data_IF_963934086802
#
_entry.id   IF_963934086802
#
_cell.length_a   1.000
_cell.length_b   1.000
_cell.length_c   1.000
_cell.angle_alpha   90.00
_cell.angle_beta   90.00
_cell.angle_gamma   90.00
#
_symmetry.space_group_name_H-M   'P 1'
#
loop_
_entity.id
_entity.type
_entity.pdbx_description
1 polymer ?
#
# COMPACT_ATOMS: atom_id res chain seq x y z
N UNK A 1 -5.88 -11.98 -37.69
CA UNK A 1 -5.87 -11.33 -36.65
C UNK A 1 -5.05 -10.25 -36.19
N UNK A 2 -5.33 -8.63 -36.34
CA UNK A 2 -4.65 -7.76 -36.75
C UNK A 2 -3.78 -7.51 -35.68
N UNK A 3 -2.51 -8.10 -35.60
CA UNK A 3 -1.20 -7.85 -34.36
C UNK A 3 -1.87 -6.57 -33.81
N UNK A 4 -2.31 -6.32 -32.72
CA UNK A 4 -2.15 -5.57 -31.74
C UNK A 4 -0.41 -4.78 -31.45
N UNK A 5 -0.92 -3.37 -31.65
CA UNK A 5 0.17 -2.80 -32.09
C UNK A 5 0.81 -2.72 -30.49
N UNK A 6 2.42 -2.31 -30.23
CA UNK A 6 2.56 -1.80 -29.35
C UNK A 6 2.33 -1.07 -28.15
N UNK A 7 1.91 -1.38 -27.00
CA UNK A 7 1.25 -0.56 -26.33
C UNK A 7 -0.18 0.03 -25.90
N UNK A 8 -0.81 -1.57 -26.88
CA UNK A 8 -2.09 -1.38 -26.65
C UNK A 8 -2.28 -2.40 -26.13
N UNK A 9 -3.93 -2.68 -25.20
CA UNK A 9 -4.47 -3.85 -24.45
C UNK A 9 -4.33 -4.53 -25.42
N UNK A 10 -4.39 -5.66 -25.11
CA UNK A 10 -4.70 -7.04 -26.39
C UNK A 10 -6.20 -7.60 -26.13
N UNK A 11 -6.40 -7.59 -25.34
CA UNK A 11 -7.60 -8.35 -24.95
C UNK A 11 -8.79 -7.67 -25.22
N UNK A 12 -9.56 -8.72 -26.42
CA UNK A 12 -10.80 -8.44 -26.73
C UNK A 12 -11.92 -8.37 -25.32
N UNK A 13 -12.84 -7.37 -25.26
CA UNK A 13 -13.34 -7.79 -24.25
C UNK A 13 -13.68 -6.88 -23.57
N UNK A 14 -14.62 -6.29 -21.96
CA UNK A 14 -15.45 -5.13 -21.34
C UNK A 14 -13.68 -5.02 -20.81
N UNK A 15 -13.72 -3.60 -21.20
CA UNK A 15 -12.58 -3.02 -19.91
C UNK A 15 -13.31 -3.13 -18.24
N UNK A 16 -12.28 -2.70 -17.33
CA UNK A 16 -13.03 -2.72 -16.00
C UNK A 16 -13.78 -1.08 -16.25
N UNK A 17 -13.46 0.04 -16.57
CA UNK A 17 -13.73 0.77 -17.08
C UNK A 17 -15.52 0.87 -17.51
N UNK A 18 -15.28 -0.41 -18.67
CA UNK A 18 -17.06 -0.16 -18.87
C UNK A 18 -17.79 -0.77 -17.84
N UNK A 19 -17.61 -1.52 -17.00
CA UNK A 19 -17.76 -2.06 -15.68
C UNK A 19 -18.45 -0.94 -14.73
N UNK A 20 -17.11 -0.09 -14.39
CA UNK A 20 -17.38 0.75 -13.94
C UNK A 20 -18.19 2.27 -13.90
N UNK A 21 -18.25 2.27 -15.65
CA UNK A 21 -19.40 2.98 -16.21
C UNK A 21 -20.72 3.10 -15.81
N UNK A 22 -20.99 1.86 -15.74
CA UNK A 22 -22.86 1.03 -15.62
C UNK A 22 -23.02 1.13 -13.71
N UNK A 23 -21.87 1.55 -12.77
CA UNK A 23 -22.19 1.42 -11.38
C UNK A 23 -23.69 2.54 -11.58
N UNK A 24 -24.45 2.31 -10.57
CA UNK A 24 -25.98 2.61 -9.82
C UNK A 24 -25.08 4.22 -9.28
N UNK A 25 -23.92 3.88 -8.78
CA UNK A 25 -23.70 5.12 -7.86
C UNK A 25 -22.35 5.53 -8.49
N UNK A 26 -21.96 6.62 -9.10
CA UNK A 26 -21.20 7.18 -9.77
C UNK A 26 -19.71 6.39 -9.52
N UNK A 27 -18.67 5.58 -10.06
CA UNK A 27 -17.07 5.45 -9.50
C UNK A 27 -16.49 7.25 -9.73
N UNK A 28 -15.90 7.67 -8.37
CA UNK A 28 -14.96 8.77 -9.03
C UNK A 28 -14.13 8.80 -9.79
N UNK A 29 -13.97 9.50 -10.44
CA UNK A 29 -13.15 9.72 -11.99
C UNK A 29 -11.45 9.01 -11.59
N UNK A 30 -10.92 9.25 -10.70
CA UNK A 30 -9.65 8.84 -10.62
C UNK A 30 -10.29 7.17 -10.52
N UNK A 31 -11.06 6.47 -10.23
CA UNK A 31 -10.57 4.92 -10.25
C UNK A 31 -11.54 4.71 -12.25
N UNK A 32 -11.89 5.63 -12.64
CA UNK A 32 -12.08 5.59 -14.28
C UNK A 32 -10.91 5.93 -15.13
N UNK A 33 -9.78 6.40 -14.54
CA UNK A 33 -8.97 7.09 -15.06
C UNK A 33 -7.87 5.09 -15.30
N UNK A 34 -7.56 5.41 -16.72
CA UNK A 34 -6.35 4.26 -16.80
C UNK A 34 -5.13 4.87 -17.37
N UNK A 35 -4.38 4.82 -16.66
CA UNK A 35 -2.75 4.83 -16.66
C UNK A 35 -1.81 4.07 -16.96
N UNK A 36 -2.24 3.15 -18.23
CA UNK A 36 -1.41 2.15 -19.29
C UNK A 36 0.05 3.03 -19.52
N UNK A 37 1.47 2.94 -19.18
CA UNK A 37 2.38 3.01 -19.93
C UNK A 37 3.14 2.03 -20.61
N UNK A 38 3.05 1.59 -21.63
CA UNK A 38 4.20 0.92 -22.31
C UNK A 38 5.61 1.09 -22.00
N UNK A 39 6.11 0.23 -21.48
CA UNK A 39 7.96 0.01 -20.81
C UNK A 39 8.43 -0.96 -21.58
N UNK A 40 7.56 -1.58 -22.40
CA UNK A 40 8.41 -2.54 -23.06
C UNK A 40 8.04 -3.77 -23.01
N UNK A 41 8.25 -4.42 -23.98
CA UNK A 41 8.00 -6.19 -24.17
C UNK A 41 9.38 -7.26 -24.28
N UNK A 42 10.23 -6.57 -23.52
CA UNK A 42 11.57 -7.13 -23.76
C UNK A 42 11.84 -7.97 -22.41
N UNK A 43 12.40 -8.87 -22.49
CA UNK A 43 12.59 -10.28 -21.48
C UNK A 43 13.23 -9.48 -19.76
N UNK A 44 13.29 -8.93 -18.82
CA UNK A 44 13.53 -8.65 -18.03
C UNK A 44 14.61 -9.65 -17.46
N UNK A 45 15.71 -8.69 -17.04
CA UNK A 45 17.59 -9.45 -16.75
C UNK A 45 16.94 -9.92 -15.28
N UNK A 46 17.40 -11.09 -15.10
CA UNK A 46 17.52 -11.92 -13.79
C UNK A 46 18.30 -11.79 -12.92
N UNK A 47 19.35 -10.55 -13.50
CA UNK A 47 20.34 -10.14 -12.58
C UNK A 47 19.79 -9.25 -11.69
N UNK A 48 18.59 -8.12 -11.84
CA UNK A 48 17.73 -7.19 -11.06
C UNK A 48 17.25 -8.05 -9.62
N UNK A 49 17.15 -9.45 -9.58
CA UNK A 49 16.71 -10.18 -8.69
C UNK A 49 17.49 -10.99 -8.14
N UNK A 50 18.94 -11.16 -8.56
CA UNK A 50 19.80 -12.69 -8.24
C UNK A 50 20.97 -11.35 -7.69
N UNK A 51 21.09 -10.34 -8.09
CA UNK A 51 22.88 -9.52 -7.88
C UNK A 51 22.52 -8.69 -6.83
N UNK A 52 23.99 -8.79 -5.50
CA UNK A 52 23.93 -8.42 -5.11
C UNK A 52 24.23 -6.73 -4.71
N UNK A 53 24.58 -6.79 -6.04
CA UNK A 53 25.21 -5.22 -6.42
C UNK A 53 24.28 -4.45 -7.15
N UNK A 54 22.89 -5.14 -7.54
CA UNK A 54 21.30 -4.41 -7.83
C UNK A 54 20.87 -4.10 -6.48
N UNK A 55 20.61 -5.43 -5.74
CA UNK A 55 20.00 -4.72 -4.03
C UNK A 55 21.00 -3.98 -3.48
N UNK A 56 21.74 -3.72 -3.47
CA UNK A 56 22.83 -2.57 -2.93
C UNK A 56 22.34 -0.97 -3.31
N UNK A 57 22.47 -1.22 -4.84
CA UNK A 57 21.54 0.46 -5.89
C UNK A 57 20.25 0.35 -5.13
N UNK A 58 18.97 -0.47 -4.92
CA UNK A 58 18.01 -0.45 -4.59
C UNK A 58 17.64 0.12 -2.96
N UNK A 59 18.35 -0.42 -2.12
CA UNK A 59 19.02 0.33 -0.84
C UNK A 59 19.01 2.08 -0.86
N UNK A 60 20.26 2.62 -2.10
CA UNK A 60 20.66 3.69 -1.73
C UNK A 60 19.47 4.82 -2.45
N UNK A 61 18.88 4.08 -3.96
CA UNK A 61 18.44 4.51 -5.04
C UNK A 61 16.70 5.07 -4.60
N UNK A 62 16.22 3.78 -4.25
CA UNK A 62 14.75 3.88 -4.18
C UNK A 62 14.39 3.76 -2.67
N UNK A 63 14.85 2.53 -1.95
CA UNK A 63 14.52 2.84 -0.57
C UNK A 63 14.77 4.16 0.66
N UNK A 64 15.89 4.02 0.32
CA UNK A 64 16.61 5.45 0.92
C UNK A 64 15.86 7.01 0.72
N UNK A 65 14.95 6.80 -0.84
CA UNK A 65 14.08 7.68 -1.20
C UNK A 65 12.81 7.67 -1.38
N UNK A 66 12.35 7.03 -1.12
CA UNK A 66 10.72 6.84 -1.52
C UNK A 66 10.12 6.44 0.18
N UNK A 67 8.83 7.24 0.42
CA UNK A 67 7.89 7.25 1.53
C UNK A 67 7.65 5.87 1.63
N UNK A 68 7.83 5.53 3.15
CA UNK A 68 7.92 3.68 3.09
C UNK A 68 6.90 3.94 4.26
N UNK A 69 6.03 2.64 4.36
CA UNK A 69 5.26 2.93 5.63
C UNK A 69 5.70 2.25 6.61
N UNK A 70 6.32 2.44 7.28
CA UNK A 70 7.17 2.27 9.08
C UNK A 70 6.19 1.83 9.85
N UNK A 71 5.10 2.00 10.33
CA UNK A 71 4.25 1.54 11.61
C UNK A 71 2.59 2.50 11.53
N UNK A 72 1.78 1.86 12.60
CA UNK A 72 0.37 2.82 12.71
C UNK A 72 0.69 3.93 14.15
N UNK A 73 -0.30 4.95 14.05
CA UNK A 73 -0.32 5.90 15.30
C UNK A 73 -0.77 4.61 16.06
N UNK A 74 -1.31 3.97 16.41
CA UNK A 74 -1.95 2.91 17.44
C UNK A 74 -0.44 2.13 18.10
N UNK A 75 0.26 2.23 17.39
CA UNK A 75 1.94 1.81 17.85
C UNK A 75 2.51 2.68 18.59
N UNK A 76 2.33 3.86 18.81
CA UNK A 76 2.70 4.98 19.92
C UNK A 76 1.48 5.99 20.13
N UNK A 77 0.57 5.79 20.75
CA UNK A 77 -0.46 6.29 21.19
C UNK A 77 -0.46 7.59 22.16
N UNK A 78 0.85 6.96 22.78
CA UNK A 78 1.21 8.62 24.22
C UNK A 78 2.48 8.93 24.20
N UNK A 79 2.57 10.10 24.54
CA UNK A 79 3.74 10.94 24.26
C UNK A 79 4.96 9.65 25.55
N UNK A 80 5.68 9.89 24.89
CA UNK A 80 7.14 8.98 25.24
C UNK A 80 7.14 8.03 24.46
N UNK A 81 5.95 6.94 23.74
CA UNK A 81 6.11 5.82 22.81
C UNK A 81 6.79 5.94 21.86
N UNK A 82 7.58 5.22 21.07
CA UNK A 82 8.10 5.04 20.37
C UNK A 82 8.25 3.47 19.40
N UNK A 83 8.21 3.59 18.31
CA UNK A 83 8.64 2.54 17.24
C UNK A 83 10.30 2.47 16.57
N UNK A 84 10.57 1.62 16.69
CA UNK A 84 11.82 1.36 15.71
C UNK A 84 11.62 0.48 14.65
N UNK A 85 11.35 1.41 13.41
CA UNK A 85 11.60 0.95 12.34
C UNK A 85 13.16 0.16 11.37
N UNK A 86 13.21 -0.55 10.95
CA UNK A 86 14.58 -1.60 10.45
C UNK A 86 14.47 -1.33 8.48
N UNK A 87 15.04 -1.23 7.77
CA UNK A 87 15.71 -1.36 6.52
C UNK A 87 16.62 -1.77 5.99
N UNK A 88 17.02 -3.00 5.67
CA UNK A 88 18.35 -2.61 5.02
C UNK A 88 19.21 -2.37 6.45
N UNK A 89 20.23 -1.42 5.90
CA UNK A 89 21.05 -0.87 6.77
C UNK A 89 20.94 0.25 7.56
N UNK A 90 19.53 1.22 7.19
CA UNK A 90 19.33 1.95 7.90
C UNK A 90 18.46 1.64 9.09
N UNK A 91 18.09 2.58 10.13
CA UNK A 91 17.35 2.12 11.35
C UNK A 91 16.48 3.26 11.73
N UNK A 92 15.77 3.55 12.20
CA UNK A 92 14.34 5.18 12.36
C UNK A 92 14.07 4.74 13.81
N UNK A 93 14.58 5.75 14.49
CA UNK A 93 13.15 6.19 15.07
C UNK A 93 11.83 7.22 15.21
N UNK A 94 10.71 6.13 15.39
CA UNK A 94 9.75 6.98 15.21
C UNK A 94 9.25 7.35 16.79
N UNK A 95 9.03 8.40 17.17
CA UNK A 95 8.57 8.59 18.70
C UNK A 95 7.64 10.10 18.50
N UNK A 96 6.50 10.03 19.88
CA UNK A 96 5.65 11.17 20.19
C UNK A 96 6.26 12.03 21.02
N UNK A 97 6.19 13.19 20.97
CA UNK A 97 6.60 14.17 21.58
C UNK A 97 5.18 14.05 23.09
N UNK A 98 5.84 15.20 23.66
CA UNK A 98 5.01 15.66 24.92
C UNK A 98 3.76 16.46 24.33
N UNK A 99 3.95 16.93 22.95
CA UNK A 99 2.84 17.68 22.48
C UNK A 99 1.75 16.68 21.71
N UNK A 100 2.12 15.47 21.43
CA UNK A 100 2.12 14.27 20.42
C UNK A 100 2.05 14.58 19.03
N UNK A 101 2.83 15.41 18.87
CA UNK A 101 3.63 15.59 17.71
C UNK A 101 4.55 14.47 17.41
N UNK A 102 4.50 13.54 16.42
CA UNK A 102 5.10 12.38 15.71
C UNK A 102 6.30 12.85 15.03
N UNK A 103 7.48 12.58 15.85
CA UNK A 103 8.86 12.78 14.79
C UNK A 103 9.62 11.10 14.44
N UNK A 104 10.89 11.49 13.73
CA UNK A 104 11.76 10.06 12.92
C UNK A 104 13.10 10.78 13.03
N UNK A 105 13.36 10.06 13.24
CA UNK A 105 15.03 10.21 13.62
C UNK A 105 15.90 9.51 13.34
N UNK A 106 17.35 9.31 12.77
CA UNK A 106 17.86 8.31 12.62
C UNK A 106 18.85 7.14 13.87
N UNK A 107 18.27 6.11 14.36
CA UNK A 107 18.55 5.39 15.13
C UNK A 107 20.37 5.65 15.36
N UNK A 108 20.84 6.57 15.74
CA UNK A 108 22.59 6.69 15.31
C UNK A 108 22.79 7.82 16.68
N UNK A 109 23.44 7.47 17.76
CA UNK A 109 23.99 8.94 18.52
C UNK A 109 24.84 9.75 17.66
N UNK A 110 24.79 10.84 17.95
CA UNK A 110 25.32 11.73 17.44
C UNK A 110 26.56 12.29 17.69
N UNK A 111 26.94 11.56 19.07
CA UNK A 111 28.34 11.25 19.59
C UNK A 111 29.45 10.33 18.24
N UNK A 112 29.10 9.03 18.50
CA UNK A 112 29.70 8.05 17.40
C UNK A 112 29.69 6.78 17.09
N UNK A 113 27.99 7.37 16.30
CA UNK A 113 27.34 6.57 15.69
C UNK A 113 26.55 5.33 16.46
N UNK A 114 26.39 5.10 17.91
CA UNK A 114 26.65 3.93 18.22
C UNK A 114 24.76 3.74 18.21
N UNK A 115 23.76 2.83 18.29
CA UNK A 115 23.12 2.25 17.73
C UNK A 115 22.23 2.42 18.88
N UNK A 116 20.87 3.41 19.14
CA UNK A 116 20.38 4.36 20.38
C UNK A 116 19.71 2.90 20.96
N UNK A 117 18.49 2.63 20.17
CA UNK A 117 17.40 1.65 20.43
C UNK A 117 17.77 0.36 19.96
N UNK A 118 18.19 -0.81 20.35
CA UNK A 118 18.69 -1.92 20.04
C UNK A 118 17.48 -3.31 19.12
N UNK A 119 16.19 -2.75 19.55
CA UNK A 119 15.20 -4.24 19.34
C UNK A 119 14.21 -2.99 18.29
N UNK A 120 13.53 -3.69 17.30
CA UNK A 120 12.59 -3.21 16.13
C UNK A 120 11.06 -3.29 16.96
N UNK A 121 10.10 -2.76 16.56
CA UNK A 121 8.79 -2.67 17.09
C UNK A 121 9.24 -1.48 17.91
N UNK A 122 8.03 -1.46 18.92
CA UNK A 122 7.51 -0.65 20.03
C UNK A 122 8.25 -0.60 21.73
N UNK A 123 8.55 0.46 21.98
CA UNK A 123 8.94 1.08 23.19
C UNK A 123 8.36 2.58 23.12
N UNK A 124 8.83 2.73 25.06
CA UNK A 124 8.57 3.53 25.64
C UNK A 124 9.74 4.37 26.45
N UNK A 125 9.53 5.56 26.60
CA UNK A 125 10.80 6.21 27.33
C UNK A 125 10.39 7.91 27.42
N UNK A 126 11.12 8.52 28.71
CA UNK A 126 10.79 10.07 28.73
C UNK A 126 11.86 10.96 27.75
N UNK A 127 12.70 9.75 27.67
CA UNK A 127 13.41 10.32 26.20
C UNK A 127 14.57 9.21 25.64
N UNK A 128 15.26 10.12 24.79
CA UNK A 128 16.07 8.18 24.12
C UNK A 128 17.96 8.63 24.63
N UNK A 129 17.88 7.75 25.05
CA UNK A 129 19.60 7.53 25.82
C UNK A 129 20.21 6.61 25.09
N UNK A 130 21.80 7.15 24.82
CA UNK A 130 22.51 6.21 24.56
C UNK A 130 22.69 5.26 25.27
N UNK A 131 23.50 4.36 25.30
CA UNK A 131 24.09 2.71 26.08
C UNK A 131 24.88 2.58 26.02
N UNK A 132 25.59 3.74 25.06
CA UNK A 132 27.54 3.70 25.43
C UNK A 132 27.99 5.12 26.22
N UNK A 133 27.45 6.14 26.29
CA UNK A 133 28.25 7.11 26.92
C UNK A 133 27.13 8.01 27.90
N UNK A 134 25.83 7.30 27.56
CA UNK A 134 24.64 8.58 28.43
C UNK A 134 24.58 9.91 27.74
N UNK A 135 24.71 9.98 26.59
CA UNK A 135 24.14 11.13 25.68
C UNK A 135 22.90 10.79 25.73
N UNK A 136 21.52 11.78 25.98
CA UNK A 136 20.42 11.94 26.05
C UNK A 136 19.52 12.77 25.17
N UNK A 137 18.54 12.47 24.66
CA UNK A 137 17.91 13.69 23.80
C UNK A 137 16.04 13.18 24.15
N UNK A 138 15.72 14.77 23.94
CA UNK A 138 13.48 14.23 24.10
C UNK A 138 13.41 13.45 23.13
N UNK A 139 12.04 13.36 23.02
CA UNK A 139 11.16 12.41 21.93
C UNK A 139 10.94 13.94 20.89
N UNK A 140 11.38 14.75 20.62
CA UNK A 140 11.50 15.56 19.55
C UNK A 140 12.73 15.83 18.92
N UNK A 141 13.91 14.72 19.75
CA UNK A 141 14.91 14.55 18.96
C UNK A 141 15.91 15.60 19.31
N UNK A 142 15.98 17.07 20.39
CA UNK A 142 16.52 18.02 20.57
C UNK A 142 17.24 17.27 22.08
N UNK A 143 18.85 17.62 21.85
CA UNK A 143 19.40 17.23 22.52
C UNK A 143 19.41 17.87 24.44
N UNK A 144 19.02 16.79 24.86
CA UNK A 144 18.95 16.92 26.52
C UNK A 144 20.24 17.34 27.29
N UNK A 145 20.70 16.25 27.63
CA UNK A 145 22.22 16.03 28.18
C UNK A 145 23.06 15.33 28.02
N UNK A 146 24.55 15.90 28.21
CA UNK A 146 25.62 15.15 27.81
C UNK A 146 26.70 15.00 29.50
N UNK A 147 27.15 13.74 29.52
CA UNK A 147 27.57 13.23 30.96
C UNK A 147 28.84 14.08 30.47
N UNK A 148 29.35 14.63 31.60
CA UNK A 148 30.91 15.27 31.69
C UNK A 148 31.11 17.11 30.65
N UNK A 149 29.74 17.69 30.37
CA UNK A 149 29.41 18.40 29.20
C UNK A 149 30.54 19.57 29.37
N UNK A 150 31.19 19.72 30.38
CA UNK A 150 32.65 20.77 30.59
C UNK A 150 33.49 20.31 29.39
N UNK A 151 34.21 19.03 29.05
CA UNK A 151 34.82 18.29 28.31
C UNK A 151 34.05 18.31 26.47
N UNK A 152 32.94 19.13 26.50
CA UNK A 152 32.36 18.77 24.98
C UNK A 152 31.72 20.51 25.16
N UNK A 153 32.80 21.74 25.07
CA UNK A 153 32.01 22.71 24.97
C UNK A 153 31.95 23.06 23.52
N UNK A 154 31.87 22.01 22.61
CA UNK A 154 31.61 22.90 20.97
C UNK A 154 30.46 21.87 20.83
N UNK A 155 29.84 21.33 21.43
CA UNK A 155 28.66 20.33 21.62
C UNK A 155 27.66 21.53 21.81
N UNK A 156 26.49 21.38 20.89
CA UNK A 156 25.57 22.05 21.28
C UNK A 156 23.85 21.89 21.08
N UNK A 157 23.05 22.64 21.54
CA UNK A 157 21.58 21.80 20.70
C UNK A 157 21.37 21.72 19.27
N UNK A 158 21.91 22.80 18.69
CA UNK A 158 22.14 23.32 17.41
C UNK A 158 22.57 22.10 16.22
N UNK A 159 23.74 21.72 17.16
CA UNK A 159 24.86 20.61 16.35
C UNK A 159 24.63 19.10 16.77
N UNK A 160 24.18 19.08 17.82
CA UNK A 160 23.88 17.35 18.12
C UNK A 160 22.82 16.76 18.27
N UNK A 161 21.35 17.44 17.65
CA UNK A 161 20.14 16.94 17.64
C UNK A 161 20.51 15.93 17.00
N UNK A 162 19.29 15.03 17.43
CA UNK A 162 18.88 13.57 16.55
C UNK A 162 19.16 13.83 14.99
N UNK A 163 19.43 13.43 14.27
CA UNK A 163 19.30 13.35 12.54
C UNK A 163 18.02 13.43 12.20
N UNK A 164 17.40 14.18 11.58
CA UNK A 164 15.38 13.91 11.78
C UNK A 164 15.77 12.97 10.44
N UNK A 165 14.58 12.18 10.12
CA UNK A 165 14.03 11.49 9.04
C UNK A 165 13.08 12.15 8.77
N UNK A 166 12.55 12.79 7.32
CA UNK A 166 11.48 12.85 7.04
C UNK A 166 9.96 11.85 7.68
N UNK A 167 9.12 12.47 7.43
CA UNK A 167 7.71 11.82 8.34
C UNK A 167 6.75 12.77 8.35
N UNK A 168 5.29 11.63 7.94
CA UNK A 168 4.34 12.24 7.72
C UNK A 168 3.37 10.86 7.95
N UNK A 169 1.91 11.41 7.59
CA UNK A 169 0.84 10.54 8.65
C UNK A 169 -0.23 10.84 7.30
N UNK A 170 -0.68 9.43 7.11
CA UNK A 170 -2.18 9.40 6.34
C UNK A 170 -2.73 8.30 7.03
N UNK A 171 -4.09 8.61 6.95
CA UNK A 171 -4.79 7.49 7.47
C UNK A 171 -4.90 6.36 8.82
N UNK A 172 -3.97 7.09 9.44
CA UNK A 172 -3.46 6.21 10.92
C UNK A 172 -2.41 5.66 10.70
N UNK A 173 -1.88 5.43 9.38
CA UNK A 173 -0.47 5.46 8.73
C UNK A 173 0.37 5.94 9.22
N UNK A 174 2.04 6.05 9.69
CA UNK A 174 2.87 6.65 9.84
C UNK A 174 3.86 5.92 8.49
N UNK A 175 4.19 7.00 7.70
CA UNK A 175 5.64 6.85 6.29
C UNK A 175 6.93 7.61 6.84
N UNK A 176 7.67 7.34 6.38
CA UNK A 176 9.19 7.80 6.73
C UNK A 176 9.38 8.07 5.18
N UNK A 177 10.49 9.23 5.30
CA UNK A 177 11.62 8.95 3.89
C UNK A 177 12.87 9.49 4.29
N UNK A 178 14.01 8.67 3.64
CA UNK A 178 15.34 8.92 4.60
C UNK A 178 16.08 9.86 3.97
N UNK A 179 15.90 10.79 2.49
CA UNK A 179 15.69 11.57 2.20
C UNK A 179 14.70 13.10 2.96
N UNK A 180 15.95 13.60 3.29
CA UNK A 180 15.34 14.81 3.70
C UNK A 180 14.89 16.24 2.98
N UNK A 181 15.02 15.88 1.84
CA UNK A 181 14.63 16.77 0.54
C UNK A 181 13.69 15.79 -0.32
N UNK A 182 12.76 14.91 0.58
CA UNK A 182 11.58 14.08 -0.21
C UNK A 182 10.43 14.93 -0.39
N UNK A 183 10.12 14.40 -1.60
CA UNK A 183 8.18 15.80 -2.08
C UNK A 183 7.31 15.40 -0.75
N UNK A 184 6.28 16.01 -0.71
CA UNK A 184 4.99 15.69 0.12
C UNK A 184 5.06 14.01 0.16
N UNK A 185 4.41 13.57 0.67
CA UNK A 185 3.44 12.52 1.08
C UNK A 185 2.55 11.92 0.11
N UNK A 186 1.79 13.03 0.16
CA UNK A 186 0.62 13.19 -0.99
C UNK A 186 0.72 12.98 -2.38
N UNK A 187 2.21 13.33 -2.72
CA UNK A 187 2.77 12.98 -4.13
C UNK A 187 2.98 11.77 -4.56
N UNK A 188 2.93 10.59 -3.64
CA UNK A 188 3.44 9.51 -3.74
C UNK A 188 2.24 8.84 -3.41
N UNK A 189 1.30 8.68 -2.54
CA UNK A 189 0.14 8.63 -2.22
C UNK A 189 -1.23 8.79 -3.85
N UNK A 190 -0.66 9.47 -5.01
CA UNK A 190 -1.87 9.95 -5.84
C UNK A 190 -3.02 9.89 -5.37
N UNK A 191 -3.64 9.17 -6.08
CA UNK A 191 -4.99 8.31 -6.29
C UNK A 191 -5.47 7.65 -5.05
N UNK A 192 -4.65 7.32 -4.44
CA UNK A 192 -5.34 6.61 -2.65
C UNK A 192 -5.84 7.74 -2.25
N UNK A 193 -5.41 8.48 -2.14
CA UNK A 193 -6.45 9.54 -1.22
C UNK A 193 -7.63 9.90 -1.24
N UNK A 194 -7.69 10.29 -2.63
CA UNK A 194 -9.16 9.84 -3.27
C UNK A 194 -9.90 9.39 -3.45
N UNK A 195 -10.19 7.84 -3.71
CA UNK A 195 -10.10 6.43 -3.00
C UNK A 195 -10.61 6.26 -1.98
N UNK A 196 -9.76 6.23 -0.98
CA UNK A 196 -10.12 6.17 0.66
C UNK A 196 -10.72 7.19 1.49
N UNK A 197 -10.96 8.50 0.81
CA UNK A 197 -11.79 9.40 1.54
C UNK A 197 -12.67 9.28 2.00
N UNK A 198 -13.76 8.33 1.76
CA UNK A 198 -15.12 7.87 2.63
C UNK A 198 -14.80 6.38 3.59
N UNK A 199 -13.43 6.32 3.79
CA UNK A 199 -13.12 5.34 4.60
C UNK A 199 -12.63 5.53 5.82
N UNK A 200 -13.44 5.71 6.92
CA UNK A 200 -11.73 6.33 8.25
C UNK A 200 -11.00 5.60 8.39
N UNK A 201 -10.02 4.76 7.84
CA UNK A 201 -8.74 4.20 8.30
C UNK A 201 -8.28 4.81 9.64
N UNK A 202 -8.44 6.04 9.71
CA UNK A 202 -7.86 6.56 11.00
C UNK A 202 -8.39 5.40 12.40
N UNK A 203 -9.66 5.31 12.04
CA UNK A 203 -10.72 4.44 13.03
C UNK A 203 -10.06 3.22 12.73
N UNK A 204 -9.52 2.32 11.58
CA UNK A 204 -8.95 1.01 12.07
C UNK A 204 -7.93 0.75 12.88
N UNK A 205 -8.28 -0.69 13.53
CA UNK A 205 -7.06 -1.01 14.47
C UNK A 205 -6.69 -2.59 13.84
N UNK A 206 -5.74 -2.84 14.00
CA UNK A 206 -4.90 -3.90 13.93
C UNK A 206 -5.05 -4.97 14.44
N UNK A 207 -6.19 -6.49 13.75
CA UNK A 207 -6.85 -7.01 14.92
C UNK A 207 -6.04 -8.26 14.81
N UNK A 208 -4.69 -8.58 14.17
CA UNK A 208 -3.79 -9.57 13.75
C UNK A 208 -2.27 -8.71 12.70
N UNK A 209 -1.16 -9.11 13.81
CA UNK A 209 0.08 -8.76 13.03
C UNK A 209 0.80 -9.63 12.67
N UNK A 210 1.11 -10.72 11.32
CA UNK A 210 1.91 -11.93 11.14
C UNK A 210 2.83 -11.13 9.97
N UNK A 211 4.30 -11.78 11.02
CA UNK A 211 5.60 -11.38 10.23
C UNK A 211 6.32 -12.53 9.76
N UNK A 212 6.53 -12.53 8.59
CA UNK A 212 6.98 -14.10 7.73
C UNK A 212 8.37 -13.79 6.76
N UNK A 213 9.40 -14.28 7.26
CA UNK A 213 10.53 -13.96 6.34
C UNK A 213 10.39 -14.91 4.82
N UNK A 214 10.40 -14.62 3.77
CA UNK A 214 10.17 -15.67 2.55
C UNK A 214 11.89 -15.63 2.06
N UNK A 215 12.32 -16.47 1.63
CA UNK A 215 13.38 -17.17 1.15
C UNK A 215 13.36 -16.17 -0.48
N UNK A 216 12.97 -14.99 -0.94
CA UNK A 216 12.89 -14.67 -2.41
C UNK A 216 13.36 -13.22 -2.24
N UNK A 217 13.18 -12.45 -3.48
CA UNK A 217 13.66 -11.69 -3.56
C UNK A 217 12.25 -10.48 -3.59
N UNK A 218 12.32 -9.41 -3.11
CA UNK A 218 11.19 -8.42 -2.64
C UNK A 218 10.37 -8.23 -3.83
N UNK A 219 11.51 -8.21 -4.35
CA UNK A 219 10.10 -7.75 -6.45
C UNK A 219 9.70 -9.03 -6.69
N UNK A 220 9.82 -9.90 -6.90
CA UNK A 220 8.98 -11.39 -7.08
C UNK A 220 7.82 -11.54 -5.91
N UNK A 221 8.23 -11.69 -5.19
CA UNK A 221 7.02 -11.62 -3.85
C UNK A 221 5.85 -10.81 -3.95
N UNK A 222 6.01 -9.65 -4.34
CA UNK A 222 5.01 -8.44 -4.95
C UNK A 222 4.70 -8.70 -5.79
N UNK A 223 5.05 -8.89 -6.84
CA UNK A 223 5.09 -8.88 -8.44
C UNK A 223 3.83 -10.16 -8.56
N UNK A 224 3.95 -11.08 -7.88
CA UNK A 224 2.94 -12.10 -7.30
C UNK A 224 1.64 -11.46 -7.43
N UNK A 225 1.55 -10.42 -6.50
CA UNK A 225 0.70 -9.68 -5.83
C UNK A 225 -0.59 -8.78 -7.32
N UNK A 226 0.63 -8.27 -8.09
CA UNK A 226 0.46 -7.22 -9.27
C UNK A 226 -0.25 -7.81 -10.79
N UNK A 227 -0.56 -9.26 -10.52
CA UNK A 227 -1.25 -9.72 -11.80
C UNK A 227 -1.86 -10.94 -11.31
N UNK A 228 -3.39 -11.18 -12.32
CA UNK A 228 -3.83 -12.84 -12.04
C UNK A 228 -3.58 -13.65 -12.84
N UNK A 229 -2.40 -13.41 -13.51
CA UNK A 229 -2.37 -14.38 -14.56
C UNK A 229 -2.16 -15.48 -13.91
N UNK A 230 -1.34 -15.60 -12.74
CA UNK A 230 -1.32 -17.40 -11.89
C UNK A 230 -2.61 -17.62 -11.19
N UNK A 231 -3.85 -17.02 -11.42
CA UNK A 231 -5.25 -17.47 -10.67
C UNK A 231 -5.63 -18.63 -11.14
N UNK A 232 -5.28 -18.69 -12.67
CA UNK A 232 -6.00 -19.43 -13.34
C UNK A 232 -5.27 -20.98 -12.83
N UNK A 233 -4.13 -21.47 -13.14
CA UNK A 233 -3.39 -22.59 -12.39
C UNK A 233 -2.85 -22.83 -10.80
N UNK A 234 -2.73 -21.37 -10.44
CA UNK A 234 -2.32 -21.42 -8.68
C UNK A 234 -3.69 -21.77 -7.92
N UNK A 235 -4.65 -20.98 -8.40
CA UNK A 235 -6.03 -20.34 -7.45
C UNK A 235 -6.88 -21.78 -7.57
N UNK A 236 -6.74 -21.79 -9.12
CA UNK A 236 -7.86 -22.64 -9.70
C UNK A 236 -8.92 -21.86 -9.81
N UNK A 237 -9.16 -20.54 -9.74
CA UNK A 237 -9.84 -19.59 -9.89
C UNK A 237 -10.41 -18.72 -11.26
N UNK A 238 -11.66 -19.09 -11.45
CA UNK A 238 -12.07 -17.93 -12.78
C UNK A 238 -11.81 -16.79 -12.75
N UNK A 239 -11.86 -16.59 -11.86
CA UNK A 239 -11.85 -15.00 -11.36
C UNK A 239 -10.95 -13.81 -12.25
N UNK A 240 -9.50 -14.07 -12.38
CA UNK A 240 -8.74 -13.24 -13.33
C UNK A 240 -9.25 -12.72 -14.29
N UNK A 241 -10.65 -13.00 -14.72
CA UNK A 241 -11.17 -12.26 -16.25
C UNK A 241 -11.50 -11.28 -16.68
N UNK A 242 -11.96 -10.43 -15.24
CA UNK A 242 -12.21 -8.93 -14.86
C UNK A 242 -11.24 -8.42 -14.36
N UNK A 243 -10.18 -8.32 -14.19
CA UNK A 243 -9.01 -7.38 -13.94
C UNK A 243 -8.15 -6.57 -14.58
N UNK A 244 -8.07 -5.68 -14.21
CA UNK A 244 -7.15 -4.16 -14.62
C UNK A 244 -5.93 -3.96 -13.82
N UNK A 245 -4.55 -3.78 -14.19
CA UNK A 245 -3.70 -3.35 -13.72
C UNK A 245 -3.35 -1.99 -14.38
N UNK A 246 -3.08 -1.07 -13.66
CA UNK A 246 -2.71 0.20 -13.62
C UNK A 246 -1.34 0.81 -13.20
N UNK A 247 -0.83 1.25 -13.68
CA UNK A 247 0.29 2.45 -12.82
C UNK A 247 -0.17 3.77 -12.94
N UNK A 248 0.15 4.22 -11.96
CA UNK A 248 -0.46 5.79 -11.58
C UNK A 248 1.19 6.73 -11.15
N UNK A 249 1.72 7.10 -12.09
CA UNK A 249 2.66 8.15 -12.06
C UNK A 249 4.03 7.54 -11.51
N UNK A 250 4.33 6.95 -10.54
CA UNK A 250 5.77 6.95 -10.43
C UNK A 250 6.18 5.85 -9.19
N UNK A 251 4.54 5.99 -8.36
CA UNK A 251 5.11 5.06 -7.17
C UNK A 251 4.04 4.37 -6.96
N UNK A 252 2.62 4.43 -7.71
CA UNK A 252 1.24 3.50 -7.24
C UNK A 252 1.29 3.03 -8.30
N UNK A 253 0.83 1.60 -7.87
CA UNK A 253 0.37 0.73 -9.27
C UNK A 253 -1.17 0.21 -8.47
N UNK A 254 -2.08 -0.03 -9.22
CA UNK A 254 -2.89 -0.13 -9.11
C UNK A 254 -3.79 -1.51 -9.83
N UNK A 255 -4.56 -2.66 -8.74
CA UNK A 255 -4.64 -4.11 -9.14
C UNK A 255 -6.65 -3.70 -9.17
N UNK A 256 -7.54 -4.23 -9.97
CA UNK A 256 -8.63 -3.60 -9.92
C UNK A 256 -9.31 -5.04 -10.18
N UNK A 257 -10.53 -5.80 -8.99
CA UNK A 257 -10.61 -6.95 -9.88
C UNK A 257 -12.25 -6.65 -9.50
N UNK A 258 -12.92 -6.67 -10.77
CA UNK A 258 -14.44 -6.44 -10.28
C UNK A 258 -15.17 -7.67 -9.89
N UNK A 259 -16.44 -7.22 -8.91
CA UNK A 259 -17.19 -8.37 -8.26
C UNK A 259 -18.95 -7.99 -8.69
N UNK A 260 -19.07 -9.44 -9.09
CA UNK A 260 -20.46 -9.61 -10.01
C UNK A 260 -20.18 -9.07 -11.32
N UNK A 261 -19.17 -9.30 -11.89
CA UNK A 261 -19.46 -9.78 -13.10
C UNK A 261 -18.53 -10.59 -13.73
N UNK A 262 -19.08 -11.37 -14.91
CA UNK A 262 -17.89 -12.06 -15.66
C UNK A 262 -18.00 -12.18 -17.12
N UNK A 263 -16.86 -12.24 -17.79
CA UNK A 263 -16.26 -12.52 -19.25
C UNK A 263 -15.56 -13.29 -19.56
N UNK A 264 -16.37 -14.78 -19.84
CA UNK A 264 -15.76 -15.39 -20.43
C UNK A 264 -15.12 -15.62 -21.67
N UNK A 265 -14.99 -14.38 -22.63
CA UNK A 265 -14.45 -14.12 -23.59
C UNK A 265 -13.03 -13.76 -23.74
N UNK A 266 -12.34 -13.15 -22.54
CA UNK A 266 -11.02 -12.79 -21.77
C UNK A 266 -10.42 -14.47 -21.54
N UNK A 267 -10.97 -15.45 -21.49
CA UNK A 267 -10.29 -16.62 -21.51
C UNK A 267 -10.64 -17.48 -22.80
N UNK A 268 -11.26 -17.64 -23.68
CA UNK A 268 -11.78 -18.02 -24.51
C UNK A 268 -10.51 -17.97 -25.88
N UNK A 269 -9.39 -16.91 -25.62
CA UNK A 269 -8.07 -16.88 -26.62
C UNK A 269 -6.99 -17.88 -25.96
N UNK A 270 -7.39 -18.71 -24.72
CA UNK A 270 -6.18 -19.51 -24.58
C UNK A 270 -6.36 -20.63 -25.15
N UNK A 271 -5.72 -21.37 -26.01
CA UNK A 271 -5.72 -22.62 -26.68
C UNK A 271 -4.82 -23.33 -25.88
N UNK A 272 -5.64 -24.55 -25.92
CA UNK A 272 -5.11 -25.47 -24.92
C UNK A 272 -5.46 -25.68 -23.35
N UNK A 273 -6.04 -25.05 -23.00
CA UNK A 273 -7.29 -25.32 -21.69
C UNK A 273 -8.36 -25.37 -22.00
N UNK A 274 -8.83 -26.66 -20.70
CA UNK A 274 -9.98 -27.21 -20.64
C UNK A 274 -10.72 -26.67 -20.14
N UNK A 275 -10.41 -25.35 -19.34
CA UNK A 275 -10.88 -24.36 -18.66
C UNK A 275 -12.02 -23.43 -18.99
N UNK A 276 -12.79 -24.01 -19.89
CA UNK A 276 -14.08 -23.58 -20.44
C UNK A 276 -14.69 -23.06 -19.70
N UNK A 277 -14.83 -22.32 -18.53
CA UNK A 277 -16.10 -21.82 -17.56
C UNK A 277 -17.11 -21.77 -18.63
N UNK A 278 -18.15 -22.32 -18.48
CA UNK A 278 -19.81 -21.78 -19.18
C UNK A 278 -19.82 -20.69 -19.09
N UNK A 279 -20.49 -19.95 -19.83
CA UNK A 279 -20.90 -18.64 -20.06
C UNK A 279 -22.44 -18.85 -18.83
N UNK A 280 -21.87 -17.86 -18.46
CA UNK A 280 -22.76 -17.38 -16.54
C UNK A 280 -24.03 -16.73 -17.22
N UNK A 281 -25.04 -17.08 -16.56
CA UNK A 281 -26.23 -16.11 -16.31
C UNK A 281 -25.86 -14.92 -15.79
N UNK A 282 -26.47 -14.18 -15.23
CA UNK A 282 -26.46 -13.08 -14.75
C UNK A 282 -26.98 -13.72 -13.09
N UNK A 283 -27.75 -14.65 -13.08
CA UNK A 283 -28.43 -15.58 -11.83
C UNK A 283 -27.09 -16.36 -11.40
N UNK A 284 -26.41 -17.20 -12.27
CA UNK A 284 -25.55 -17.98 -11.48
C UNK A 284 -24.06 -17.51 -10.86
N UNK A 285 -24.06 -15.67 -11.85
CA UNK A 285 -23.27 -15.24 -11.69
C UNK A 285 -23.32 -14.71 -9.76
N UNK A 286 -24.74 -14.10 -9.69
CA UNK A 286 -25.39 -13.14 -8.38
C UNK A 286 -24.96 -14.64 -7.49
N UNK A 287 -25.23 -16.17 -7.68
CA UNK A 287 -25.18 -17.01 -6.92
C UNK A 287 -23.84 -17.59 -6.07
N UNK A 288 -23.01 -17.38 -7.53
CA UNK A 288 -21.80 -17.76 -7.34
C UNK A 288 -20.36 -17.13 -6.91
N UNK A 289 -20.55 -15.54 -7.04
CA UNK A 289 -19.91 -14.16 -6.48
C UNK A 289 -20.19 -14.00 -5.54
N UNK A 290 -21.49 -13.72 -5.21
CA UNK A 290 -21.93 -13.22 -4.14
C UNK A 290 -23.03 -13.97 -2.91
N UNK A 291 -23.50 -15.03 -3.20
CA UNK A 291 -24.07 -16.00 -2.91
C UNK A 291 -25.63 -15.57 -2.05
N UNK A 292 -26.38 -14.75 -3.18
CA UNK A 292 -27.64 -14.34 -3.03
C UNK A 292 -27.79 -15.84 -4.29
N UNK A 293 -28.89 -16.53 -3.65
CA UNK A 293 -29.63 -17.42 -4.68
C UNK A 293 -31.19 -16.54 -4.86
N UNK A 294 -31.60 -15.85 -5.57
CA UNK A 294 -32.83 -15.26 -6.52
C UNK A 294 -32.90 -15.12 -7.90
N UNK A 295 -33.98 -15.35 -8.28
CA UNK A 295 -34.71 -14.33 -9.45
C UNK A 295 -34.16 -12.65 -9.86
N UNK A 296 -33.75 -12.61 -10.87
CA UNK A 296 -33.43 -11.34 -10.97
C UNK A 296 -34.67 -10.61 -11.93
N UNK A 297 -34.83 -9.13 -11.44
CA UNK A 297 -35.79 -8.10 -11.71
C UNK A 297 -35.40 -7.97 -13.24
N UNK A 298 -36.29 -7.47 -13.97
CA UNK A 298 -35.59 -6.79 -15.46
C UNK A 298 -35.11 -5.65 -15.51
N UNK A 299 -34.04 -6.00 -15.96
CA UNK A 299 -32.61 -4.45 -15.90
C UNK A 299 -31.51 -4.66 -14.49
N UNK A 300 -32.02 -5.92 -13.68
CA UNK A 300 -30.78 -6.04 -12.66
C UNK A 300 -29.88 -6.72 -13.06
N UNK A 301 -28.51 -6.70 -12.73
CA UNK A 301 -27.55 -7.73 -12.78
C UNK A 301 -27.03 -7.97 -11.91
N UNK A 302 -26.09 -9.01 -11.87
CA UNK A 302 -25.47 -9.96 -10.60
C UNK A 302 -24.86 -8.48 -9.61
N UNK A 303 -24.05 -7.30 -10.72
CA UNK A 303 -23.49 -6.97 -10.05
C UNK A 303 -24.31 -5.36 -9.15
N UNK A 304 -25.57 -5.23 -9.82
CA UNK A 304 -26.57 -4.14 -9.22
C UNK A 304 -26.98 -4.45 -8.26
N UNK A 305 -27.42 -6.02 -8.04
CA UNK A 305 -28.32 -6.44 -6.82
C UNK A 305 -26.64 -6.99 -5.88
N UNK A 306 -25.62 -7.37 -6.03
CA UNK A 306 -24.28 -7.28 -5.44
C UNK A 306 -23.95 -5.92 -4.53
N UNK A 307 -23.91 -4.95 -5.42
CA UNK A 307 -23.94 -3.27 -4.67
C UNK A 307 -25.14 -3.23 -3.62
N UNK A 308 -26.57 -3.53 -3.91
CA UNK A 308 -27.33 -2.99 -3.45
C UNK A 308 -27.45 -3.97 -2.21
N UNK A 309 -27.18 -5.02 -2.11
CA UNK A 309 -26.48 -6.02 -0.52
C UNK A 309 -25.36 -5.48 -0.06
N UNK A 310 -24.42 -4.90 -0.38
CA UNK A 310 -23.56 -4.19 0.03
C UNK A 310 -23.39 -3.14 0.60
N UNK A 311 -24.69 -2.24 0.06
CA UNK A 311 -24.80 -0.64 0.69
C UNK A 311 -25.78 -1.11 2.21
N UNK A 312 -26.39 -2.70 1.86
CA UNK A 312 -27.62 -2.65 3.23
C UNK A 312 -27.07 -2.98 4.02
N UNK A 313 -25.86 -3.93 3.81
CA UNK A 313 -24.89 -4.45 5.37
C UNK A 313 -23.66 -3.66 5.80
N UNK A 314 -23.44 -2.77 4.83
CA UNK A 314 -22.55 -1.73 5.05
C UNK A 314 -22.95 -0.28 5.68
N UNK A 315 -24.67 0.33 5.42
CA UNK A 315 -25.16 1.10 5.81
C UNK A 315 -24.88 2.08 7.20
N UNK A 316 -24.53 1.22 8.26
CA UNK A 316 -24.23 1.36 9.14
C UNK A 316 -22.89 1.95 9.42
N UNK A 317 -21.87 1.25 8.67
CA UNK A 317 -20.04 2.05 8.77
C UNK A 317 -20.41 3.25 7.96
N UNK A 318 -21.09 2.97 7.08
CA UNK A 318 -20.90 4.38 5.90
C UNK A 318 -21.70 5.46 6.20
N UNK A 319 -22.60 5.45 6.97
CA UNK A 319 -23.06 6.40 7.43
C UNK A 319 -23.65 7.59 6.27
N UNK A 320 -23.58 8.74 6.37
CA UNK A 320 -23.66 9.33 5.36
C UNK A 320 -22.76 9.62 4.07
N UNK A 321 -22.14 8.87 3.98
CA UNK A 321 -21.32 8.66 2.73
C UNK A 321 -21.63 7.31 1.63
N UNK A 322 -22.96 6.55 2.34
CA UNK A 322 -23.52 5.51 1.98
C UNK A 322 -23.79 6.29 0.21
N UNK A 323 -24.33 7.44 0.56
CA UNK A 323 -24.87 8.23 -0.99
C UNK A 323 -23.66 8.23 -1.91
N UNK A 324 -22.89 8.44 -1.77
CA UNK A 324 -21.54 8.68 -2.72
C UNK A 324 -20.15 7.82 -2.92
N UNK A 325 -20.39 6.56 -2.19
CA UNK A 325 -19.22 5.79 -2.14
C UNK A 325 -20.00 4.79 -3.18
N UNK A 326 -19.28 5.01 -4.12
CA UNK A 326 -19.64 4.22 -5.78
C UNK A 326 -19.74 2.14 -5.76
N UNK A 327 -20.27 1.84 -6.54
CA UNK A 327 -20.61 -0.12 -6.42
C UNK A 327 -19.18 -0.39 -6.55
N UNK A 328 -18.03 0.43 -7.34
CA UNK A 328 -16.93 -0.44 -6.88
C UNK A 328 -16.25 -0.28 -5.79
N UNK A 329 -15.91 0.92 -5.11
CA UNK A 329 -15.95 0.79 -3.82
C UNK A 329 -15.86 -0.08 -2.90
N UNK A 330 -17.22 -0.59 -2.76
CA UNK A 330 -17.70 -1.21 -1.75
C UNK A 330 -18.04 -2.93 -2.14
N UNK A 331 -17.74 -2.70 -3.37
CA UNK A 331 -17.84 -4.40 -4.13
C UNK A 331 -16.38 -4.99 -4.36
N UNK A 332 -15.28 -3.95 -5.22
CA UNK A 332 -14.41 -4.58 -5.84
C UNK A 332 -13.40 -4.76 -4.87
N UNK A 333 -12.42 -5.83 -5.32
CA UNK A 333 -10.87 -5.92 -4.49
C UNK A 333 -10.54 -4.97 -5.57
N UNK A 334 -9.93 -3.48 -5.02
CA UNK A 334 -8.89 -2.54 -5.15
C UNK A 334 -7.55 -2.90 -4.77
N UNK A 335 -6.62 -3.09 -5.19
CA UNK A 335 -5.26 -3.31 -4.28
C UNK A 335 -4.56 -2.18 -4.62
N UNK A 336 -4.10 -1.68 -4.05
CA UNK A 336 -2.66 0.37 -4.30
C UNK A 336 -1.48 -0.84 -3.44
N UNK A 337 -0.42 -0.54 -4.48
CA UNK A 337 1.06 -1.06 -3.68
C UNK A 337 2.00 0.56 -4.20
N UNK A 338 2.48 0.70 -2.87
CA UNK A 338 3.53 1.91 -3.15
C UNK A 338 4.91 1.56 -3.37
#
# INVERSE_FOLDING_TARGET
MSKAGKGHARAAGRSVQDVLLKDTVPAPLPLLASAYDFLGDDDLDAQRYTEAGFAAKEMTKMWAKTWQWACREEHIPEPGDRYVYDIGPYSVIISRDETGKVHAFRNSCTHRGTRLIGSEGTGFGTGITCPFHGWSWHCDGSLEQIPAKWDFPHVTTETHNLRPVACDAWGGFIFINLDAAAAPLSDQLEVMTEHFQHFPLDQRRIKVHVQKRLPANWKAAQEAFLEAYHNVETHHSPNGANTQYDIFGRFVTRFIHNTGTYSPESLSDYPGTEWRDPVLTEAEILARTVGVTRALAPGETARTVAAEDARTRLATALGASQAHVSDSQILDSIEYHL
#
